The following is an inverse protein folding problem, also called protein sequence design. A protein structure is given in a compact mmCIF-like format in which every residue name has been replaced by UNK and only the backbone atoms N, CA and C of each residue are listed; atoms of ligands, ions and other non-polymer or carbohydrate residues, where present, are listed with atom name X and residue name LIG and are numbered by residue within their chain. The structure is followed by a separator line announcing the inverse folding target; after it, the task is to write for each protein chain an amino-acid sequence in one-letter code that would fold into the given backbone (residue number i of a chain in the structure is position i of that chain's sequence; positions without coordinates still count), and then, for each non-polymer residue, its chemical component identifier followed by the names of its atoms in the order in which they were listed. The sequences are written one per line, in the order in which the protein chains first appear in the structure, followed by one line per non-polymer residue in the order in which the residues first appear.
data_IF_856015922947
#
_entry.id   IF_856015922947
#
_cell.length_a   1.000
_cell.length_b   1.000
_cell.length_c   1.000
_cell.angle_alpha   90.00
_cell.angle_beta   90.00
_cell.angle_gamma   90.00
#
_symmetry.space_group_name_H-M   'P 1'
#
loop_
_entity.id
_entity.type
_entity.pdbx_description
1 polymer ?
#
# COMPACT_ATOMS: atom_id res chain seq x y z
N UNK A 1 52.11 4.65 -6.70
CA UNK A 1 51.27 4.00 -7.93
C UNK A 1 50.39 3.32 -6.98
N UNK A 2 50.83 1.77 -6.22
CA UNK A 2 49.92 1.18 -5.43
C UNK A 2 48.65 1.21 -4.33
N UNK A 3 48.80 2.50 -3.66
CA UNK A 3 47.86 2.82 -3.42
C UNK A 3 46.69 3.62 -3.84
N UNK A 4 47.14 4.33 -5.46
CA UNK A 4 46.22 4.92 -6.04
C UNK A 4 44.96 3.57 -6.86
N UNK A 5 46.44 2.50 -7.04
CA UNK A 5 45.30 1.61 -7.55
C UNK A 5 44.36 0.49 -6.28
N UNK A 6 44.84 0.45 -5.26
CA UNK A 6 44.00 -0.04 -4.37
C UNK A 6 42.96 1.22 -3.90
N UNK A 7 42.85 2.30 -4.03
CA UNK A 7 41.38 3.04 -4.01
C UNK A 7 41.01 2.76 -4.97
N UNK A 8 41.30 2.88 -6.49
CA UNK A 8 40.42 2.43 -7.58
C UNK A 8 39.98 1.34 -7.60
N UNK A 9 40.75 0.21 -6.84
CA UNK A 9 39.95 -1.25 -6.68
C UNK A 9 38.63 -0.93 -5.71
N UNK A 10 39.33 0.01 -4.59
CA UNK A 10 38.22 -0.19 -3.43
C UNK A 10 36.67 0.14 -3.90
N UNK A 11 36.72 1.18 -5.21
CA UNK A 11 34.94 1.87 -5.72
C UNK A 11 33.99 0.44 -6.30
N UNK A 12 35.22 -0.50 -6.49
CA UNK A 12 34.27 -1.98 -6.88
C UNK A 12 33.87 -2.63 -5.70
N UNK A 13 34.70 -3.01 -4.56
CA UNK A 13 34.02 -3.75 -3.70
C UNK A 13 33.48 -3.29 -3.01
N UNK A 14 32.24 -4.11 -2.15
CA UNK A 14 32.03 -3.22 -1.54
C UNK A 14 31.94 -3.73 0.03
N UNK A 15 32.03 -2.57 0.82
CA UNK A 15 32.00 -2.29 1.94
C UNK A 15 33.38 -1.23 2.49
N UNK A 16 33.65 -0.53 3.80
CA UNK A 16 34.44 0.23 3.94
C UNK A 16 35.80 -0.23 4.09
N UNK A 17 37.05 -0.39 2.80
CA UNK A 17 38.17 -0.87 2.66
C UNK A 17 39.32 0.34 2.88
N UNK A 18 39.86 -0.51 3.89
CA UNK A 18 41.23 0.09 4.87
C UNK A 18 41.87 1.92 3.62
N UNK A 19 41.74 1.48 2.64
CA UNK A 19 42.16 2.56 1.29
C UNK A 19 41.71 3.63 1.33
N UNK A 20 39.67 3.15 1.51
CA UNK A 20 38.87 4.28 1.21
C UNK A 20 39.06 4.86 2.32
N UNK A 21 39.18 4.48 3.60
CA UNK A 21 38.96 5.04 5.16
C UNK A 21 40.00 6.13 4.74
N UNK A 22 41.45 5.99 4.33
CA UNK A 22 42.55 6.56 4.38
C UNK A 22 42.30 7.91 3.90
N UNK A 23 41.93 7.76 2.77
CA UNK A 23 41.63 8.88 1.98
C UNK A 23 40.22 9.78 2.30
N UNK A 24 39.51 9.27 3.12
CA UNK A 24 38.91 9.83 3.57
C UNK A 24 39.00 11.16 4.57
N UNK A 25 39.68 9.98 5.39
CA UNK A 25 40.51 11.15 6.27
C UNK A 25 41.81 12.10 6.25
N UNK A 26 42.09 11.61 5.08
CA UNK A 26 43.78 12.56 4.01
C UNK A 26 42.66 14.18 3.47
N UNK A 27 41.77 13.44 3.10
CA UNK A 27 40.36 14.54 2.22
C UNK A 27 40.19 15.64 3.49
N UNK A 28 39.48 14.73 4.93
CA UNK A 28 38.99 16.18 5.86
C UNK A 28 39.87 16.90 6.53
N UNK A 29 41.33 15.86 6.65
CA UNK A 29 42.17 16.91 7.42
C UNK A 29 42.79 18.06 6.15
N UNK A 30 43.20 17.75 5.06
CA UNK A 30 43.24 18.81 4.11
C UNK A 30 42.48 19.89 3.72
N UNK A 31 41.05 19.69 4.15
CA UNK A 31 40.12 20.19 3.71
C UNK A 31 40.08 21.44 5.54
N UNK A 32 40.30 21.15 6.51
CA UNK A 32 40.68 21.56 7.85
C UNK A 32 41.46 22.47 7.75
N UNK A 33 42.84 22.09 7.71
CA UNK A 33 43.86 22.79 7.09
C UNK A 33 43.64 24.03 6.33
N UNK A 34 43.21 23.92 5.11
CA UNK A 34 42.75 24.72 4.38
C UNK A 34 41.65 25.79 5.25
N UNK A 35 40.54 25.25 5.84
CA UNK A 35 39.89 26.37 5.78
C UNK A 35 40.43 26.77 7.20
N UNK A 36 41.46 26.22 8.36
CA UNK A 36 41.92 27.07 9.01
C UNK A 36 42.96 28.28 8.77
N UNK A 37 43.61 28.12 7.50
CA UNK A 37 44.50 28.90 6.61
C UNK A 37 43.94 29.83 6.59
N UNK A 38 42.66 29.72 5.91
CA UNK A 38 41.48 30.94 5.53
C UNK A 38 41.09 32.16 6.68
N UNK A 39 40.25 31.60 7.66
CA UNK A 39 40.52 31.91 8.77
C UNK A 39 41.53 32.47 9.29
N UNK A 40 42.82 31.86 9.34
CA UNK A 40 43.78 32.90 9.69
C UNK A 40 44.24 33.92 9.08
N UNK A 41 44.19 34.07 7.67
CA UNK A 41 44.38 34.73 6.89
C UNK A 41 43.48 36.17 6.89
N UNK A 42 41.93 35.68 6.89
CA UNK A 42 40.90 36.21 6.10
C UNK A 42 39.94 36.91 7.27
N UNK A 43 39.91 35.93 8.62
CA UNK A 43 39.21 36.35 10.23
C UNK A 43 37.89 36.50 9.55
N UNK A 44 37.53 35.87 8.82
CA UNK A 44 35.79 35.60 8.65
C UNK A 44 34.89 34.78 9.48
N UNK A 45 33.95 34.98 9.70
CA UNK A 45 33.34 34.38 10.20
C UNK A 45 32.55 33.34 9.47
N UNK A 46 32.59 33.59 7.92
CA UNK A 46 32.02 32.16 7.08
C UNK A 46 32.94 31.50 7.57
N UNK A 47 34.01 31.10 7.67
CA UNK A 47 35.21 29.67 7.42
C UNK A 47 34.96 29.07 8.41
N UNK A 48 34.64 30.20 9.52
CA UNK A 48 34.35 29.61 11.38
C UNK A 48 33.69 28.52 11.06
N UNK A 49 31.97 29.08 10.20
CA UNK A 49 30.86 28.30 10.33
C UNK A 49 31.04 27.27 9.35
N UNK A 50 31.97 27.24 7.80
CA UNK A 50 32.05 26.33 7.48
C UNK A 50 33.42 25.16 7.66
N UNK A 51 34.33 25.34 8.76
CA UNK A 51 34.93 24.44 9.42
C UNK A 51 33.81 24.10 10.78
N UNK A 52 33.20 24.82 11.34
CA UNK A 52 31.30 23.95 12.32
C UNK A 52 31.29 22.41 11.31
N UNK A 53 30.51 23.28 10.23
CA UNK A 53 29.87 22.19 9.37
C UNK A 53 30.69 20.76 9.03
N UNK A 54 32.03 21.32 8.69
CA UNK A 54 32.86 20.12 8.25
C UNK A 54 33.64 19.06 9.01
N UNK A 55 33.50 19.73 10.55
CA UNK A 55 33.75 19.03 11.54
C UNK A 55 32.64 17.85 11.78
N UNK A 56 31.36 18.57 11.87
CA UNK A 56 30.12 17.85 12.17
C UNK A 56 30.04 16.44 11.23
N UNK A 57 30.25 17.34 9.71
CA UNK A 57 30.14 15.91 8.72
C UNK A 57 31.25 14.75 9.06
N UNK A 58 32.82 15.27 8.99
CA UNK A 58 33.42 14.23 9.54
C UNK A 58 33.10 13.10 10.40
N UNK A 59 32.79 14.09 11.92
CA UNK A 59 32.35 13.15 13.13
C UNK A 59 31.26 11.93 12.60
N UNK A 60 29.74 12.77 11.40
CA UNK A 60 28.95 11.83 11.14
C UNK A 60 29.41 10.53 9.95
N UNK A 61 30.41 11.14 9.34
CA UNK A 61 30.62 9.75 8.46
C UNK A 61 31.41 8.59 9.25
N UNK A 62 32.25 9.15 10.57
CA UNK A 62 33.31 8.02 10.67
C UNK A 62 32.37 7.32 11.83
N UNK A 63 31.36 7.70 12.87
CA UNK A 63 30.15 7.16 13.18
C UNK A 63 29.39 6.16 12.11
N UNK A 64 28.89 6.85 10.85
CA UNK A 64 27.93 5.63 9.49
C UNK A 64 29.35 4.74 9.33
N UNK A 65 30.42 5.20 9.56
CA UNK A 65 31.30 3.87 9.09
C UNK A 65 31.30 2.62 10.37
N UNK A 66 31.72 3.23 11.86
CA UNK A 66 31.90 2.22 12.39
C UNK A 66 30.86 1.71 12.86
N UNK A 67 29.23 2.27 12.30
CA UNK A 67 27.87 1.67 12.58
C UNK A 67 27.80 0.34 11.34
N UNK A 68 28.22 1.10 10.73
CA UNK A 68 28.16 0.02 9.07
C UNK A 68 29.59 -1.60 9.51
N UNK A 69 30.62 -1.18 10.32
CA UNK A 69 31.31 -2.25 10.87
C UNK A 69 30.99 -3.13 11.88
N UNK A 70 29.71 -2.50 12.33
CA UNK A 70 28.95 -3.33 13.95
C UNK A 70 28.39 -4.11 12.99
N UNK A 71 27.19 -3.58 12.30
CA UNK A 71 26.12 -4.82 11.51
C UNK A 71 26.59 -5.53 10.32
N UNK A 72 28.61 -5.69 10.15
CA UNK A 72 29.30 -6.52 9.40
C UNK A 72 29.45 -7.67 10.47
N UNK A 73 30.12 -7.20 11.33
CA UNK A 73 30.42 -7.89 12.47
C UNK A 73 29.81 -9.10 13.00
N UNK A 74 28.33 -8.96 13.09
CA UNK A 74 27.65 -9.58 13.23
C UNK A 74 27.04 -10.83 12.43
N UNK A 75 28.09 -10.97 11.32
CA UNK A 75 28.07 -12.32 10.00
C UNK A 75 28.04 -13.35 10.95
N UNK A 76 26.70 -14.07 10.34
CA UNK A 76 26.99 -15.52 10.09
C UNK A 76 27.50 -16.82 11.38
N UNK A 77 29.23 -16.72 11.48
CA UNK A 77 29.52 -17.55 12.20
C UNK A 77 28.92 -17.14 13.84
N UNK A 78 29.19 -16.15 14.48
CA UNK A 78 28.20 -16.03 15.77
C UNK A 78 27.33 -16.42 15.96
N UNK A 79 25.75 -16.26 15.08
CA UNK A 79 24.78 -16.77 14.84
C UNK A 79 24.95 -18.50 14.71
N UNK A 80 25.71 -18.96 13.78
CA UNK A 80 26.26 -21.21 13.98
C UNK A 80 26.56 -21.18 15.23
N UNK A 81 27.14 -20.36 16.33
CA UNK A 81 27.31 -21.03 17.52
C UNK A 81 27.01 -20.43 18.53
N UNK A 82 26.39 -19.51 18.53
CA UNK A 82 25.36 -19.58 19.27
C UNK A 82 23.64 -20.41 19.46
N UNK A 83 23.46 -20.78 18.30
CA UNK A 83 22.62 -22.04 18.07
C UNK A 83 22.48 -23.39 18.42
N UNK A 84 24.17 -23.24 18.15
CA UNK A 84 24.30 -25.10 18.20
C UNK A 84 24.52 -25.22 19.19
N UNK A 85 25.00 -24.18 20.55
CA UNK A 85 25.20 -24.28 21.94
C UNK A 85 23.59 -24.35 23.01
N UNK A 86 23.13 -23.75 22.70
CA UNK A 86 21.50 -23.47 22.95
C UNK A 86 20.88 -24.80 22.54
N UNK A 87 20.89 -25.26 21.59
CA UNK A 87 20.26 -26.88 20.85
C UNK A 87 20.52 -28.04 21.72
N UNK A 88 21.43 -28.27 23.04
CA UNK A 88 22.16 -28.89 23.36
C UNK A 88 21.99 -29.20 24.56
N UNK A 89 20.96 -27.78 24.94
CA UNK A 89 20.53 -27.73 26.61
C UNK A 89 18.96 -27.43 26.69
N UNK A 90 18.29 -27.32 25.36
CA UNK A 90 17.12 -26.94 25.66
C UNK A 90 16.07 -28.15 25.28
N UNK A 91 16.74 -29.55 24.86
CA UNK A 91 15.48 -30.64 24.33
C UNK A 91 15.26 -31.02 25.59
N UNK A 92 15.19 -31.06 26.96
CA UNK A 92 14.63 -31.80 28.03
C UNK A 92 14.22 -30.91 29.43
N UNK A 93 12.88 -30.25 28.74
CA UNK A 93 12.08 -30.12 29.57
C UNK A 93 10.82 -29.31 28.86
N UNK A 94 9.68 -29.95 28.96
CA UNK A 94 8.35 -28.73 28.37
C UNK A 94 7.75 -28.36 29.88
N UNK A 95 7.46 -26.66 29.10
CA UNK A 95 6.32 -26.46 29.00
C UNK A 95 6.10 -25.39 28.60
N UNK A 96 4.85 -25.17 27.66
CA UNK A 96 3.76 -23.61 27.14
C UNK A 96 3.90 -22.49 26.99
N UNK A 97 3.68 -22.01 25.85
CA UNK A 97 3.67 -20.77 25.40
C UNK A 97 4.39 -20.01 24.63
N UNK A 98 3.39 -19.76 22.98
CA UNK A 98 3.83 -18.91 22.33
C UNK A 98 4.93 -17.91 22.30
N UNK A 99 5.41 -17.82 20.84
CA UNK A 99 6.41 -16.63 20.03
C UNK A 99 6.88 -17.14 19.43
N UNK A 100 6.31 -17.34 17.75
CA UNK A 100 7.11 -17.28 16.61
C UNK A 100 7.98 -15.90 16.52
N UNK A 101 9.34 -15.81 16.67
CA UNK A 101 10.39 -14.51 15.82
C UNK A 101 9.78 -14.24 15.13
N UNK A 102 9.68 -12.75 15.28
CA UNK A 102 9.50 -11.82 14.00
C UNK A 102 10.59 -11.22 13.36
N UNK A 103 11.60 -11.98 12.55
CA UNK A 103 12.28 -11.56 11.79
C UNK A 103 11.54 -9.96 10.99
N UNK A 104 12.34 -9.03 10.67
CA UNK A 104 11.55 -7.67 10.97
C UNK A 104 10.88 -7.94 9.55
N UNK A 105 10.50 -8.36 8.61
CA UNK A 105 9.81 -8.26 7.24
C UNK A 105 9.20 -7.20 6.94
N UNK A 106 9.92 -6.93 5.49
CA UNK A 106 9.53 -5.45 4.50
C UNK A 106 8.02 -4.94 4.66
N UNK A 107 7.97 -4.07 4.81
CA UNK A 107 6.45 -3.54 5.04
C UNK A 107 5.94 -4.32 3.72
N UNK A 108 6.18 -4.34 2.26
CA UNK A 108 5.83 -5.11 1.57
C UNK A 108 5.05 -5.96 1.38
N UNK A 109 5.73 -6.99 2.41
CA UNK A 109 5.39 -8.26 2.91
C UNK A 109 4.57 -8.65 3.67
N UNK A 110 3.94 -7.48 4.56
CA UNK A 110 3.17 -7.23 5.67
C UNK A 110 1.85 -8.30 5.42
N UNK A 111 1.35 -8.70 4.06
CA UNK A 111 -0.17 -9.44 4.06
C UNK A 111 0.47 -11.01 4.40
N UNK A 112 2.22 -11.26 3.77
CA UNK A 112 2.38 -12.75 4.03
C UNK A 112 1.83 -12.97 5.72
N UNK A 113 2.08 -12.89 6.61
CA UNK A 113 1.29 -13.25 7.66
C UNK A 113 -0.16 -13.87 8.14
N UNK A 114 -0.84 -13.34 7.60
CA UNK A 114 -1.97 -13.52 7.07
C UNK A 114 -2.41 -14.83 5.86
N UNK A 115 -1.77 -14.81 5.38
CA UNK A 115 -1.69 -16.11 4.29
C UNK A 115 -1.41 -17.72 4.70
N UNK A 116 -0.08 -17.05 5.81
CA UNK A 116 0.75 -18.10 6.40
C UNK A 116 -0.10 -18.82 7.77
N UNK A 117 -0.30 -18.02 8.15
CA UNK A 117 -1.38 -18.34 9.78
C UNK A 117 -2.36 -17.44 9.76
N UNK A 118 -3.45 -17.63 9.08
CA UNK A 118 -4.89 -17.09 9.13
C UNK A 118 -5.62 -17.12 9.99
N UNK A 119 -5.44 -17.54 11.34
CA UNK A 119 -6.19 -17.63 12.52
C UNK A 119 -5.86 -16.28 13.54
N UNK A 120 -6.18 -15.07 12.55
CA UNK A 120 -5.77 -14.00 13.51
C UNK A 120 -7.37 -13.02 13.65
N UNK A 121 -7.28 -11.68 13.72
CA UNK A 121 -8.06 -11.41 14.66
C UNK A 121 -8.49 -10.27 13.22
N UNK A 122 -8.05 -9.58 12.66
CA UNK A 122 -8.32 -9.21 11.48
C UNK A 122 -8.76 -10.04 10.47
N UNK A 123 -8.66 -11.51 10.23
CA UNK A 123 -8.81 -12.35 9.02
C UNK A 123 -10.56 -12.97 9.50
N UNK A 124 -11.36 -12.80 8.05
CA UNK A 124 -13.23 -12.84 8.58
C UNK A 124 -13.34 -14.38 8.30
N UNK A 125 -12.54 -14.63 7.09
CA UNK A 125 -12.72 -16.04 5.87
C UNK A 125 -11.51 -16.58 6.20
N UNK A 126 -11.21 -17.67 5.64
CA UNK A 126 -9.97 -18.37 5.02
C UNK A 126 -10.61 -19.47 4.77
N UNK A 127 -10.03 -20.39 3.25
CA UNK A 127 -9.96 -21.77 3.02
C UNK A 127 -8.27 -21.61 2.60
N UNK A 128 -8.81 -23.20 1.80
CA UNK A 128 -7.12 -23.41 1.03
C UNK A 128 -6.65 -22.37 0.32
N UNK A 129 -7.67 -21.70 -0.54
CA UNK A 129 -7.69 -21.11 -2.03
C UNK A 129 -7.44 -19.48 -1.81
N UNK A 130 -8.31 -19.08 -0.51
CA UNK A 130 -8.58 -17.45 -0.32
C UNK A 130 -8.74 -17.15 1.01
N UNK A 131 -8.33 -16.09 1.26
CA UNK A 131 -8.25 -15.38 2.93
C UNK A 131 -9.04 -13.99 2.30
N UNK A 132 -10.33 -13.80 3.21
CA UNK A 132 -10.61 -12.35 3.05
C UNK A 132 -10.82 -11.63 4.79
N UNK A 133 -9.91 -10.62 4.83
CA UNK A 133 -9.63 -10.10 5.98
C UNK A 133 -10.19 -8.61 6.19
N UNK A 134 -10.12 -7.96 7.48
CA UNK A 134 -10.35 -6.37 7.33
C UNK A 134 -8.93 -5.82 6.86
N UNK A 135 -8.98 -4.82 6.08
CA UNK A 135 -7.76 -4.23 5.88
C UNK A 135 -7.03 -3.18 7.49
N UNK A 136 -6.19 -3.51 7.99
CA UNK A 136 -5.17 -2.80 8.75
C UNK A 136 -5.80 -1.52 9.19
N UNK A 137 -5.71 -0.61 7.95
CA UNK A 137 -5.80 1.12 7.76
C UNK A 137 -6.61 0.97 6.77
N UNK A 138 -7.83 1.16 7.34
CA UNK A 138 -9.59 0.86 6.65
C UNK A 138 -9.43 2.36 5.85
N UNK A 139 -9.55 2.54 4.53
CA UNK A 139 -9.91 3.76 3.70
C UNK A 139 -11.27 4.28 3.67
N UNK A 140 -12.07 3.49 4.46
CA UNK A 140 -13.76 3.88 4.66
C UNK A 140 -14.57 3.01 5.46
N UNK A 141 -15.48 3.42 6.20
CA UNK A 141 -16.25 2.30 7.14
C UNK A 141 -16.09 1.29 7.03
N UNK A 142 -16.10 0.30 5.64
CA UNK A 142 -15.74 -1.01 5.83
C UNK A 142 -14.89 -1.00 4.51
N UNK A 143 -13.44 -1.67 4.56
CA UNK A 143 -12.36 -1.88 3.59
C UNK A 143 -12.08 -3.30 3.97
N UNK A 144 -11.98 -4.47 2.97
CA UNK A 144 -11.83 -6.23 3.11
C UNK A 144 -10.79 -5.88 2.05
N UNK A 145 -9.96 -6.99 2.82
CA UNK A 145 -9.25 -7.25 1.21
C UNK A 145 -9.65 -9.11 1.26
N UNK A 146 -9.46 -9.52 -0.28
CA UNK A 146 -9.40 -10.99 -0.25
C UNK A 146 -7.74 -11.07 -1.23
N UNK A 147 -7.58 -12.25 -0.85
CA UNK A 147 -5.98 -12.44 -1.27
C UNK A 147 -6.23 -13.68 -1.74
N UNK A 148 -5.27 -13.95 -2.96
CA UNK A 148 -5.25 -15.70 -2.78
C UNK A 148 -4.02 -16.17 -2.08
N UNK A 149 -4.15 -17.57 -1.77
CA UNK A 149 -2.98 -18.41 -0.49
C UNK A 149 -2.13 -18.99 -1.43
N UNK A 150 -2.09 -18.95 -2.67
CA UNK A 150 -1.03 -19.78 -3.32
C UNK A 150 -0.19 -19.29 -3.85
N UNK A 151 0.86 -19.83 -3.20
CA UNK A 151 2.14 -19.14 -3.99
C UNK A 151 2.39 -18.56 -5.29
N UNK A 152 2.34 -19.05 -6.57
CA UNK A 152 2.75 -18.70 -7.60
C UNK A 152 1.34 -17.58 -7.98
N UNK A 153 0.21 -17.50 -7.10
CA UNK A 153 -0.48 -16.24 -7.23
C UNK A 153 -0.55 -15.05 -6.52
N UNK A 154 -0.26 -15.59 -5.53
CA UNK A 154 -0.46 -14.84 -4.53
C UNK A 154 0.89 -13.22 -4.89
N UNK A 155 2.11 -13.40 -5.34
CA UNK A 155 2.91 -13.21 -6.14
C UNK A 155 2.71 -12.26 -7.19
N UNK A 156 1.83 -12.74 -8.05
CA UNK A 156 2.03 -12.16 -9.55
C UNK A 156 1.27 -10.79 -9.41
N UNK A 157 1.21 -9.89 -10.15
CA UNK A 157 0.56 -8.69 -10.48
C UNK A 157 -0.88 -8.76 -10.45
N UNK A 158 -1.54 -8.42 -10.19
CA UNK A 158 -2.97 -8.56 -10.05
C UNK A 158 -3.55 -8.08 -11.19
N UNK A 159 -3.16 -7.23 -12.14
CA UNK A 159 -4.01 -7.94 -13.29
C UNK A 159 -3.68 -8.90 -14.00
N UNK A 160 -2.35 -9.87 -13.78
CA UNK A 160 -2.03 -11.09 -15.11
C UNK A 160 -2.32 -12.27 -13.56
N UNK A 161 -2.19 -12.11 -12.25
CA UNK A 161 -3.18 -12.82 -11.48
C UNK A 161 -4.64 -13.48 -11.83
N UNK A 162 -5.31 -12.58 -12.17
CA UNK A 162 -6.73 -12.26 -12.63
C UNK A 162 -7.11 -12.42 -13.81
N UNK A 163 -5.76 -12.79 -14.92
CA UNK A 163 -5.91 -13.17 -16.34
C UNK A 163 -6.37 -14.23 -16.63
N UNK A 164 -6.51 -15.43 -15.95
CA UNK A 164 -6.89 -16.72 -16.61
C UNK A 164 -8.22 -16.51 -15.52
N UNK A 165 -9.61 -17.08 -16.35
CA UNK A 165 -11.03 -17.43 -16.31
C UNK A 165 -11.26 -17.96 -14.67
N UNK A 166 -10.28 -19.19 -14.83
CA UNK A 166 -11.00 -20.14 -13.97
C UNK A 166 -10.55 -19.27 -12.81
N UNK A 167 -9.24 -18.25 -12.39
CA UNK A 167 -9.05 -18.04 -11.34
C UNK A 167 -10.04 -16.37 -10.85
N UNK A 168 -10.33 -15.86 -11.96
CA UNK A 168 -11.48 -14.97 -12.01
C UNK A 168 -12.66 -15.39 -11.33
N UNK A 169 -13.24 -16.32 -11.88
CA UNK A 169 -14.16 -16.90 -11.53
C UNK A 169 -14.08 -16.75 -10.12
N UNK A 170 -12.97 -18.07 -9.65
CA UNK A 170 -12.90 -18.27 -8.29
C UNK A 170 -12.46 -17.00 -7.06
N UNK A 171 -12.25 -16.22 -7.92
CA UNK A 171 -11.78 -14.67 -6.80
C UNK A 171 -13.19 -13.70 -7.06
N UNK A 172 -14.00 -14.08 -7.88
CA UNK A 172 -15.80 -13.10 -8.01
C UNK A 172 -16.62 -13.74 -6.84
N UNK A 173 -16.24 -15.36 -6.76
CA UNK A 173 -16.98 -15.68 -5.53
C UNK A 173 -16.90 -15.62 -4.15
N UNK A 174 -15.48 -14.96 -3.69
CA UNK A 174 -14.85 -14.50 -2.94
C UNK A 174 -15.11 -13.09 -2.39
N UNK A 175 -14.96 -12.47 -3.73
CA UNK A 175 -15.48 -10.79 -3.98
C UNK A 175 -16.82 -10.72 -3.42
N UNK A 176 -17.83 -11.26 -3.87
CA UNK A 176 -18.99 -11.44 -3.34
C UNK A 176 -19.43 -11.97 -2.22
N UNK A 177 -19.03 -13.19 -1.66
CA UNK A 177 -18.81 -13.27 -0.26
C UNK A 177 -18.39 -11.97 0.53
N UNK A 178 -17.16 -11.33 0.34
CA UNK A 178 -17.33 -10.08 0.90
C UNK A 178 -17.52 -8.95 1.14
N UNK A 179 -18.47 -8.99 0.21
CA UNK A 179 -19.64 -8.20 -0.20
C UNK A 179 -21.14 -7.81 1.02
N UNK A 180 -21.42 -9.36 0.69
CA UNK A 180 -22.22 -9.81 1.32
C UNK A 180 -22.16 -9.60 3.18
N UNK A 181 -20.38 -9.91 3.62
CA UNK A 181 -19.83 -9.88 5.10
C UNK A 181 -20.03 -8.64 5.07
N UNK A 182 -19.94 -7.19 4.31
CA UNK A 182 -19.88 -6.21 4.77
C UNK A 182 -21.62 -5.42 4.79
N UNK A 183 -22.36 -6.17 4.17
CA UNK A 183 -23.89 -5.89 4.30
C UNK A 183 -24.17 -6.05 5.56
N UNK A 184 -24.18 -7.64 6.08
CA UNK A 184 -24.02 -7.76 7.25
C UNK A 184 -23.72 -7.16 8.38
N UNK A 185 -22.56 -6.69 8.02
CA UNK A 185 -21.46 -5.84 9.58
C UNK A 185 -22.72 -4.73 9.56
N UNK A 186 -22.68 -4.25 8.34
CA UNK A 186 -23.84 -2.92 8.13
C UNK A 186 -24.97 -2.98 8.53
N UNK A 187 -25.51 -3.64 8.85
CA UNK A 187 -27.07 -4.37 9.15
C UNK A 187 -27.11 -4.52 10.33
N UNK A 188 -25.99 -5.32 11.03
CA UNK A 188 -26.37 -5.20 12.38
C UNK A 188 -25.51 -3.95 13.42
N UNK A 189 -24.87 -3.14 12.59
CA UNK A 189 -24.69 -1.60 13.37
C UNK A 189 -25.39 -0.77 12.98
N UNK A 190 -26.77 -1.14 12.28
CA UNK A 190 -27.86 0.03 12.51
C UNK A 190 -27.74 0.77 10.88
N UNK A 191 -26.94 0.77 10.48
CA UNK A 191 -26.42 1.66 9.20
C UNK A 191 -27.37 1.53 7.98
N UNK A 192 -27.98 -0.04 7.54
CA UNK A 192 -28.68 -0.19 6.57
C UNK A 192 -29.88 -1.03 7.44
N UNK A 193 -31.24 -0.86 7.03
CA UNK A 193 -32.37 -1.54 7.30
C UNK A 193 -32.44 -3.01 7.07
N UNK A 194 -33.01 -4.06 7.44
CA UNK A 194 -33.23 -5.76 7.07
C UNK A 194 -33.89 -6.00 6.09
N UNK A 195 -34.26 -4.95 5.34
CA UNK A 195 -34.76 -5.24 3.75
C UNK A 195 -33.75 -5.97 2.98
N UNK A 196 -34.34 -6.67 1.94
CA UNK A 196 -33.65 -7.74 1.00
C UNK A 196 -33.24 -6.52 -0.22
N UNK A 197 -34.70 -5.99 -0.54
CA UNK A 197 -34.40 -4.80 -2.00
C UNK A 197 -33.23 -3.69 -0.90
N UNK A 198 -33.42 -3.14 -0.24
CA UNK A 198 -32.44 -2.25 0.29
C UNK A 198 -30.83 -2.48 0.17
N UNK A 199 -30.75 -3.91 0.83
CA UNK A 199 -29.70 -4.73 1.09
C UNK A 199 -28.74 -4.90 -0.39
N UNK A 200 -29.59 -5.41 -1.32
CA UNK A 200 -28.56 -5.77 -2.85
C UNK A 200 -28.72 -4.22 -3.30
N UNK A 201 -29.49 -3.40 -3.31
CA UNK A 201 -29.01 -2.19 -3.97
C UNK A 201 -28.08 -1.61 -3.43
N UNK A 202 -28.10 -1.31 -2.19
CA UNK A 202 -26.72 -0.90 -1.39
C UNK A 202 -25.45 -1.55 -1.41
N UNK A 203 -25.47 -3.14 -1.76
CA UNK A 203 -24.36 -3.99 -2.11
C UNK A 203 -23.75 -3.94 -3.45
N UNK A 204 -24.59 -3.44 -4.68
CA UNK A 204 -24.72 -3.03 -5.84
C UNK A 204 -24.30 -1.70 -5.91
N UNK A 205 -24.72 -0.46 -5.36
CA UNK A 205 -24.34 0.85 -5.22
C UNK A 205 -23.32 1.45 -4.69
N UNK A 206 -22.98 0.86 -3.07
CA UNK A 206 -22.65 1.64 -2.31
C UNK A 206 -20.81 0.70 -2.04
N UNK A 207 -21.16 -0.90 -2.36
CA UNK A 207 -19.79 -1.12 -2.24
C UNK A 207 -19.21 -1.09 -3.66
N UNK A 208 -17.73 -1.06 -3.75
CA UNK A 208 -16.81 -1.09 -4.92
C UNK A 208 -16.11 -2.73 -4.01
N UNK A 209 -15.36 -3.10 -6.01
CA UNK A 209 -14.40 -4.08 -5.60
C UNK A 209 -13.51 -3.98 -6.78
N UNK A 210 -11.79 -4.07 -6.48
CA UNK A 210 -11.08 -3.92 -7.10
C UNK A 210 -9.51 -4.27 -6.85
N UNK A 211 -8.93 -3.54 -8.28
CA UNK A 211 -7.03 -3.66 -7.79
C UNK A 211 -6.83 -1.90 -7.86
N UNK A 212 -5.64 -1.92 -7.48
CA UNK A 212 -4.20 -1.12 -7.07
C UNK A 212 -4.10 -1.32 -8.91
N UNK A 213 -3.71 0.04 -9.33
CA UNK A 213 -2.93 -0.31 -10.85
C UNK A 213 -1.24 -0.47 -10.64
N UNK A 214 -0.93 -0.13 -9.65
CA UNK A 214 0.60 -0.13 -9.06
C UNK A 214 0.28 -0.89 -7.41
N UNK A 215 -0.16 -1.83 -7.58
CA UNK A 215 -0.14 -2.07 -5.69
C UNK A 215 0.89 -2.00 -4.38
N UNK A 216 0.49 -1.14 -3.42
CA UNK A 216 1.66 -1.14 -2.37
C UNK A 216 2.43 -2.09 -1.88
N UNK A 217 1.67 -3.53 -1.86
CA UNK A 217 1.92 -4.42 -1.21
C UNK A 217 2.38 -5.25 -2.12
N UNK A 218 3.29 -6.57 -1.80
CA UNK A 218 3.44 -7.76 -2.44
C UNK A 218 2.55 -8.69 -2.98
N UNK A 219 2.07 -8.87 -1.97
CA UNK A 219 0.25 -10.36 -2.33
C UNK A 219 -0.43 -9.68 -2.98
N UNK A 220 -0.87 -10.39 -4.05
CA UNK A 220 -2.12 -9.90 -4.90
C UNK A 220 -2.87 -9.94 -3.76
N UNK A 221 -4.14 -8.56 -3.88
CA UNK A 221 -5.19 -8.29 -2.74
C UNK A 221 -6.28 -7.19 -3.95
N UNK A 222 -7.58 -7.59 -3.50
CA UNK A 222 -8.26 -7.44 -4.24
C UNK A 222 -9.15 -6.85 -2.80
N UNK A 223 -9.29 -5.47 -3.19
CA UNK A 223 -9.85 -4.31 -2.68
C UNK A 223 -11.54 -4.66 -2.40
N UNK A 224 -12.27 -4.95 -1.61
CA UNK A 224 -13.78 -4.46 -1.48
C UNK A 224 -13.85 -3.36 -0.73
N UNK A 225 -14.42 -2.61 -0.60
CA UNK A 225 -14.62 -1.25 -0.05
C UNK A 225 -15.46 -0.30 -0.11
N UNK A 226 -16.42 -0.08 0.67
CA UNK A 226 -17.13 1.03 0.48
C UNK A 226 -17.10 2.50 0.41
N UNK A 227 -18.05 3.40 -0.33
CA UNK A 227 -17.91 4.71 -0.86
C UNK A 227 -18.05 5.35 -0.24
N UNK A 228 -17.85 5.64 1.10
CA UNK A 228 -18.25 6.54 2.37
C UNK A 228 -17.06 7.41 2.15
N UNK A 229 -15.22 6.87 1.95
CA UNK A 229 -14.17 6.90 2.25
C UNK A 229 -14.08 7.92 3.46
N UNK A 230 -15.42 7.62 4.47
CA UNK A 230 -15.07 8.18 5.86
C UNK A 230 -14.32 7.46 6.48
N UNK A 231 -13.32 7.84 6.90
CA UNK A 231 -12.13 7.27 8.09
C UNK A 231 -11.14 7.72 8.33
N UNK A 232 -10.27 7.58 9.69
CA UNK A 232 -9.38 8.21 10.40
C UNK A 232 -8.07 8.02 9.75
N UNK A 233 -8.05 7.05 8.83
CA UNK A 233 -7.25 6.38 8.04
C UNK A 233 -6.90 7.19 7.25
N UNK A 234 -7.64 7.70 6.25
CA UNK A 234 -7.82 8.56 5.61
C UNK A 234 -7.11 9.62 5.69
N UNK A 235 -5.65 10.04 5.21
CA UNK A 235 -4.70 10.90 6.17
C UNK A 235 -4.06 11.78 4.73
N UNK A 236 -4.12 11.59 3.82
CA UNK A 236 -3.49 12.25 2.53
C UNK A 236 -4.17 12.10 1.10
N UNK A 237 -4.16 12.96 0.41
CA UNK A 237 -4.64 12.84 -1.12
C UNK A 237 -4.41 11.82 -2.43
N UNK A 238 -3.27 11.41 -2.01
CA UNK A 238 -2.94 9.56 -2.48
C UNK A 238 -3.51 8.69 -2.07
N UNK A 239 -3.63 8.44 -1.24
CA UNK A 239 -4.99 7.51 0.02
C UNK A 239 -5.86 7.50 -0.87
N UNK A 240 -6.84 8.98 -0.90
CA UNK A 240 -8.14 9.15 -1.62
C UNK A 240 -8.63 8.82 -3.11
N UNK A 241 -7.34 9.50 -3.62
CA UNK A 241 -7.41 9.52 -4.99
C UNK A 241 -7.04 8.09 -6.00
N UNK A 242 -6.18 6.98 -4.82
CA UNK A 242 -6.35 5.86 -4.94
C UNK A 242 -7.25 5.02 -5.37
N UNK A 243 -8.37 5.43 -5.15
CA UNK A 243 -9.78 4.49 -4.97
C UNK A 243 -10.25 5.58 -5.80
N UNK A 244 -10.49 6.62 -6.40
CA UNK A 244 -11.54 7.21 -6.98
C UNK A 244 -10.98 7.87 -7.69
N UNK A 245 -9.63 7.53 -8.85
CA UNK A 245 -9.28 7.86 -9.84
C UNK A 245 -9.13 6.89 -10.27
N UNK A 246 -8.81 6.61 -12.02
CA UNK A 246 -8.38 5.41 -13.17
C UNK A 246 -7.18 4.29 -12.39
N UNK A 247 -6.40 4.92 -11.40
CA UNK A 247 -5.42 4.52 -10.45
C UNK A 247 -6.55 3.45 -9.51
N UNK A 248 -7.46 3.29 -9.51
CA UNK A 248 -8.50 2.36 -8.77
C UNK A 248 -9.14 1.42 -10.13
N UNK A 249 -8.88 0.27 -10.63
CA UNK A 249 -9.38 -0.76 -11.65
C UNK A 249 -10.01 -1.51 -10.48
N UNK A 250 -11.90 -1.13 -11.72
CA UNK A 250 -12.94 -1.91 -11.12
C UNK A 250 -12.55 -3.74 -11.51
N UNK A 251 -13.03 -4.43 -10.33
CA UNK A 251 -13.02 -5.98 -10.47
C UNK A 251 -13.66 -6.53 -11.93
N UNK A 252 -14.90 -5.91 -12.09
CA UNK A 252 -15.32 -5.93 -13.59
C UNK A 252 -14.44 -5.63 -14.67
N UNK A 253 -13.73 -4.73 -14.73
CA UNK A 253 -13.05 -4.96 -15.64
C UNK A 253 -11.58 -4.81 -16.13
N UNK A 254 -11.31 -6.15 -14.92
CA UNK A 254 -10.35 -7.29 -15.32
C UNK A 254 -11.22 -8.19 -16.05
N UNK A 255 -12.29 -8.76 -16.10
CA UNK A 255 -12.99 -10.00 -16.76
C UNK A 255 -12.15 -10.15 -17.98
N UNK A 256 -11.90 -11.48 -18.01
CA UNK A 256 -10.88 -11.77 -19.39
C UNK A 256 -12.44 -12.05 -20.12
N UNK A 257 -11.82 -11.61 -21.50
CA UNK A 257 -13.00 -11.54 -22.99
C UNK A 257 -12.38 -12.93 -23.16
N UNK A 258 -13.57 -13.66 -22.98
CA UNK A 258 -13.47 -14.98 -24.22
C UNK A 258 -13.94 -14.16 -25.34
N UNK A 259 -12.54 -15.31 -26.31
CA UNK A 259 -11.91 -14.88 -27.24
C UNK A 259 -13.44 -14.31 -28.09
N UNK A 260 -12.97 -12.95 -29.18
CA UNK A 260 -13.60 -12.47 -30.66
C UNK A 260 -14.76 -12.94 -30.35
N UNK A 261 -15.51 -11.20 -29.62
CA UNK A 261 -17.06 -10.81 -29.89
C UNK A 261 -16.72 -9.22 -30.45
N UNK A 262 -16.74 -9.05 -31.98
CA UNK A 262 -16.74 -7.45 -32.80
C UNK A 262 -18.57 -8.12 -32.48
N UNK A 263 -18.77 -7.29 -31.47
CA UNK A 263 -20.19 -7.03 -31.12
C UNK A 263 -20.34 -6.21 -30.86
N UNK A 264 -21.30 -5.71 -32.56
CA UNK A 264 -22.22 -4.71 -32.52
C UNK A 264 -23.03 -4.46 -31.96
N UNK A 265 -23.07 -3.75 -31.02
CA UNK A 265 -24.74 -3.98 -29.87
C UNK A 265 -24.96 -2.51 -29.96
N UNK A 266 -25.81 -1.97 -30.53
CA UNK A 266 -26.70 -0.73 -30.03
C UNK A 266 -27.19 -1.30 -29.17
N UNK A 267 -27.22 -1.19 -28.36
CA UNK A 267 -27.92 -1.37 -26.98
C UNK A 267 -29.22 0.41 -26.70
N UNK A 268 -29.88 0.36 -26.77
CA UNK A 268 -31.17 1.36 -26.98
C UNK A 268 -31.30 1.32 -25.84
N UNK A 269 -30.91 2.45 -25.14
CA UNK A 269 -31.43 2.68 -23.97
C UNK A 269 -32.77 3.65 -23.80
N UNK A 270 -33.51 2.69 -23.80
CA UNK A 270 -34.87 3.58 -23.60
C UNK A 270 -35.15 4.08 -22.47
N UNK A 271 -35.26 5.60 -22.49
CA UNK A 271 -35.53 6.75 -21.69
C UNK A 271 -36.91 6.21 -20.80
N UNK A 272 -37.45 5.37 -19.92
CA UNK A 272 -38.32 5.26 -19.15
C UNK A 272 -37.75 6.43 -18.15
N UNK A 273 -38.27 7.90 -18.12
CA UNK A 273 -38.84 8.55 -17.05
C UNK A 273 -39.40 8.48 -16.24
N UNK A 274 -39.86 7.18 -15.30
CA UNK A 274 -40.70 6.10 -14.42
C UNK A 274 -40.65 7.33 -13.39
N UNK A 275 -41.65 7.65 -12.98
CA UNK A 275 -41.56 8.21 -11.03
C UNK A 275 -42.01 7.14 -10.20
N UNK A 276 -40.57 6.87 -9.66
CA UNK A 276 -41.01 6.26 -8.43
C UNK A 276 -40.65 7.18 -7.40
N UNK A 277 -41.65 7.53 -6.89
CA UNK A 277 -41.35 8.47 -5.25
C UNK A 277 -41.52 6.97 -4.29
N UNK A 278 -40.50 8.00 -3.15
CA UNK A 278 -40.30 7.09 -1.67
C UNK A 278 -38.91 6.27 -1.82
N UNK A 279 -38.02 6.77 -0.49
CA UNK A 279 -37.22 5.63 0.27
C UNK A 279 -35.46 6.10 -0.83
N UNK A 280 -35.69 5.84 -1.77
CA UNK A 280 -34.10 5.18 -2.73
C UNK A 280 -32.99 6.18 -2.81
N UNK A 281 -34.24 7.42 -2.98
CA UNK A 281 -33.17 7.84 -3.91
C UNK A 281 -31.54 8.55 -3.50
N UNK A 282 -31.94 9.11 -1.66
CA UNK A 282 -31.07 9.35 -1.16
C UNK A 282 -29.60 7.95 -1.01
N UNK A 283 -29.93 6.58 -1.20
CA UNK A 283 -28.89 5.59 -1.14
C UNK A 283 -27.56 5.80 -2.62
N UNK A 284 -27.99 6.13 -3.62
CA UNK A 284 -27.92 5.98 -5.12
C UNK A 284 -26.46 6.73 -4.90
N UNK A 285 -25.12 6.59 -5.06
CA UNK A 285 -23.71 6.58 -5.42
C UNK A 285 -23.79 7.05 -7.04
N UNK A 286 -23.69 8.48 -7.64
CA UNK A 286 -22.71 8.79 -8.83
C UNK A 286 -21.60 7.51 -9.38
N UNK A 287 -22.02 6.82 -9.80
CA UNK A 287 -21.22 5.78 -10.97
C UNK A 287 -21.06 7.03 -12.17
N UNK A 288 -19.72 6.45 -12.26
CA UNK A 288 -18.67 7.58 -13.33
C UNK A 288 -19.13 6.86 -14.71
N UNK A 289 -19.25 7.53 -15.81
CA UNK A 289 -20.01 6.53 -16.49
C UNK A 289 -19.10 5.50 -17.53
N UNK A 290 -19.88 4.33 -17.42
CA UNK A 290 -19.11 3.32 -18.32
C UNK A 290 -18.63 3.49 -19.68
N UNK A 291 -17.79 3.87 -20.28
CA UNK A 291 -17.44 3.81 -21.42
C UNK A 291 -16.43 2.23 -21.23
N UNK A 292 -16.89 1.61 -22.44
CA UNK A 292 -16.37 0.15 -22.50
C UNK A 292 -14.66 0.33 -22.90
N UNK A 293 -14.11 0.23 -21.68
CA UNK A 293 -12.76 -0.11 -21.58
C UNK A 293 -12.12 -1.82 -21.91
N UNK A 294 -11.71 -1.88 -22.67
CA UNK A 294 -10.44 -2.74 -23.03
C UNK A 294 -9.67 -2.73 -21.65
N UNK A 295 -9.70 -4.44 -21.77
CA UNK A 295 -8.75 -4.93 -20.17
C UNK A 295 -7.45 -4.14 -20.34
N UNK A 296 -7.75 -3.68 -18.94
CA UNK A 296 -6.21 -2.79 -18.44
C UNK A 296 -4.92 -4.20 -19.25
N UNK A 297 -4.29 -3.35 -19.61
CA UNK A 297 -2.44 -4.02 -20.26
C UNK A 297 -1.38 -3.51 -19.64
N UNK A 298 -0.60 -4.49 -19.10
CA UNK A 298 0.83 -4.08 -17.68
C UNK A 298 1.34 -2.95 -19.18
N UNK A 299 1.30 -3.08 -20.01
CA UNK A 299 1.98 -1.87 -20.81
C UNK A 299 1.71 -0.53 -20.14
N UNK A 300 2.48 0.01 -18.88
CA UNK A 300 2.27 1.03 -17.87
C UNK A 300 3.57 1.60 -18.30
N UNK A 301 3.35 3.15 -18.37
CA UNK A 301 4.29 4.19 -17.48
C UNK A 301 4.31 4.06 -16.06
N UNK A 302 5.33 4.22 -15.09
CA UNK A 302 4.53 3.84 -13.84
C UNK A 302 4.47 5.60 -13.55
N UNK A 303 5.80 6.04 -14.15
CA UNK A 303 5.41 7.51 -14.01
C UNK A 303 4.05 7.78 -13.79
N UNK A 304 3.52 8.04 -14.93
CA UNK A 304 2.14 8.48 -15.35
C UNK A 304 1.10 8.06 -14.61
N UNK A 305 1.18 6.90 -14.04
CA UNK A 305 0.50 6.22 -12.78
C UNK A 305 0.55 7.01 -11.65
N UNK A 306 1.49 7.32 -11.02
CA UNK A 306 2.05 8.39 -9.97
C UNK A 306 1.34 9.85 -10.18
N UNK A 307 1.58 10.03 -11.43
CA UNK A 307 1.27 11.61 -11.31
C UNK A 307 -0.24 11.67 -11.46
N UNK A 308 -0.94 10.70 -11.81
CA UNK A 308 -2.17 10.94 -11.67
C UNK A 308 -3.08 10.98 -10.40
N UNK A 309 -2.15 10.29 -9.24
CA UNK A 309 -2.79 10.04 -8.12
C UNK A 309 -1.66 11.75 -7.46
N UNK A 310 -1.11 12.76 -7.98
CA UNK A 310 -0.74 13.82 -7.44
C UNK A 310 -1.66 14.94 -8.00
N UNK A 311 -1.23 14.77 -9.34
CA UNK A 311 -2.23 15.84 -10.39
C UNK A 311 -3.38 16.14 -10.30
N UNK A 312 -4.21 14.76 -10.22
CA UNK A 312 -5.60 14.68 -10.14
C UNK A 312 -6.32 15.73 -9.39
N UNK A 313 -7.42 16.58 -9.15
CA UNK A 313 -7.91 17.02 -8.14
C UNK A 313 -8.79 16.11 -7.38
N UNK A 314 -9.42 16.57 -6.34
CA UNK A 314 -10.23 16.06 -4.49
C UNK A 314 -11.19 16.10 -5.88
N UNK A 315 -12.23 15.33 -6.15
CA UNK A 315 -13.39 15.37 -6.50
C UNK A 315 -14.20 14.38 -4.95
N UNK A 316 -15.42 14.68 -4.68
CA UNK A 316 -16.33 13.96 -3.81
C UNK A 316 -16.71 13.17 -4.28
N UNK A 317 -16.88 11.94 -3.31
CA UNK A 317 -17.16 10.64 -4.33
C UNK A 317 -19.03 10.25 -4.88
N UNK A 318 -19.71 11.45 -3.40
CA UNK A 318 -21.15 11.54 -3.33
C UNK A 318 -21.34 12.40 -4.35
N UNK A 319 -21.01 13.71 -4.60
CA UNK A 319 -21.84 15.02 -5.45
C UNK A 319 -21.11 15.16 -6.49
N UNK A 320 -19.86 14.83 -6.62
CA UNK A 320 -18.89 14.83 -7.73
C UNK A 320 -18.28 16.41 -7.31
N UNK A 321 -18.47 17.63 -5.94
CA UNK A 321 -18.04 18.48 -5.99
C UNK A 321 -16.72 18.42 -6.07
N UNK A 322 -16.04 19.06 -6.92
CA UNK A 322 -14.89 19.81 -7.10
C UNK A 322 -14.19 20.56 -5.73
N UNK A 323 -12.87 19.72 -4.98
CA UNK A 323 -11.94 20.16 -3.90
C UNK A 323 -10.68 20.80 -3.86
N UNK A 324 -10.01 20.92 -5.31
CA UNK A 324 -8.84 20.99 -6.08
C UNK A 324 -7.74 20.52 -4.97
N UNK A 325 -7.19 20.96 -4.53
CA UNK A 325 -5.92 20.50 -3.91
C UNK A 325 -5.96 20.03 -2.17
N UNK A 326 -7.10 20.85 -1.59
CA UNK A 326 -7.64 21.36 -0.44
C UNK A 326 -7.73 19.65 0.28
N UNK A 327 -7.04 18.80 1.22
CA UNK A 327 -7.21 17.09 1.29
C UNK A 327 -8.04 17.57 2.33
N UNK A 328 -7.92 19.07 3.46
CA UNK A 328 -8.44 19.11 4.74
C UNK A 328 -10.16 19.54 4.49
N UNK A 329 -10.19 20.25 3.61
CA UNK A 329 -11.60 20.61 3.10
C UNK A 329 -12.46 19.24 2.55
N UNK A 330 -11.81 18.68 2.12
CA UNK A 330 -12.41 17.05 1.36
C UNK A 330 -12.93 16.77 2.31
N UNK A 331 -11.90 15.82 3.59
CA UNK A 331 -12.35 15.18 4.42
C UNK A 331 -13.47 16.03 5.66
N UNK A 332 -14.16 16.89 5.72
CA UNK A 332 -14.59 17.79 6.51
C UNK A 332 -16.10 17.68 5.33
N UNK A 333 -15.81 17.67 4.10
CA UNK A 333 -17.11 17.27 3.25
C UNK A 333 -17.93 16.36 3.20
N UNK A 334 -16.68 15.01 2.84
CA UNK A 334 -16.82 13.60 3.58
C UNK A 334 -18.01 13.41 4.23
N UNK A 335 -17.28 14.05 5.63
CA UNK A 335 -18.07 14.26 6.94
C UNK A 335 -19.57 14.87 6.82
N UNK A 336 -19.68 15.65 6.20
CA UNK A 336 -21.17 16.40 6.25
C UNK A 336 -22.06 15.06 5.32
N UNK A 337 -21.43 14.97 4.06
CA UNK A 337 -22.05 14.08 3.60
C UNK A 337 -22.89 12.54 4.01
N UNK A 338 -21.54 11.94 4.89
CA UNK A 338 -21.47 10.79 5.28
C UNK A 338 -22.49 10.70 6.48
N UNK A 339 -22.65 12.31 7.22
CA UNK A 339 -23.75 12.56 8.44
C UNK A 339 -25.01 12.39 7.85
N UNK A 340 -25.09 13.19 7.09
CA UNK A 340 -26.36 13.50 6.47
C UNK A 340 -27.77 12.33 5.13
N UNK A 341 -26.04 11.02 4.80
CA UNK A 341 -26.43 10.15 4.33
C UNK A 341 -27.19 8.86 5.41
N UNK A 342 -25.78 8.68 6.16
CA UNK A 342 -26.76 8.34 7.63
C UNK A 342 -27.15 8.50 8.88
N UNK A 343 -27.44 9.33 8.84
CA UNK A 343 -28.11 10.15 10.31
C UNK A 343 -27.60 9.79 11.89
N UNK A 344 -26.54 9.97 11.97
CA UNK A 344 -26.20 9.36 12.73
C UNK A 344 -26.23 11.09 13.82
N UNK A 345 -27.33 11.16 15.10
CA UNK A 345 -27.03 12.01 15.70
C UNK A 345 -25.56 12.18 16.29
N UNK A 346 -24.95 13.38 16.61
CA UNK A 346 -23.84 13.63 16.75
C UNK A 346 -23.53 14.17 18.43
#
# INVERSE_FOLDING_TARGET
MAFIVELWDSIFTPGTTPALMKATHASFILLLLSLSWLIYVTRSIHYINLSIIALLLYGSVLWFVKELEQAKLKSNEELQKETAQNENVETSEKSEGDGAEATTMSFRYGLQTYLSNPNQPLVLFYDDRFVIMKDRYPKALRHYLVLPRSKPLTFKHPVDGLADPTVYNQAEEYVEKAKDMIIEDLVKEGFIEEDPCVKETFKNTFIRAGIHKVPSMANLHIHVITQDFHSDRMKNKRHYNSFTTPFFVEFSDLKPSSENYLGSGTDSESDSDGSMEGSIQGLLMRRPKKAQKLRPSRKFDYEDSESLLKSSPLVCAYCGKNLGNQFKALKQHLDREFCKKFSIPG
#
